data_IF_923348586391
#
_entry.id   IF_923348586391
#
_cell.length_a   1.000
_cell.length_b   1.000
_cell.length_c   1.000
_cell.angle_alpha   90.00
_cell.angle_beta   90.00
_cell.angle_gamma   90.00
#
_symmetry.space_group_name_H-M   'P 1'
#
loop_
_entity.id
_entity.type
_entity.pdbx_description
1 polymer ?
#
# COMPACT_ATOMS: atom_id res chain seq x y z
N UNK A 1 79.04 -6.68 2.91
CA UNK A 1 77.75 -7.23 2.89
C UNK A 1 76.81 -7.60 4.13
N UNK A 2 75.78 -6.53 3.39
CA UNK A 2 74.60 -7.52 3.05
C UNK A 2 73.70 -8.23 4.46
N UNK A 3 72.57 -7.34 4.95
CA UNK A 3 71.25 -7.84 5.36
C UNK A 3 71.22 -8.81 6.42
N UNK A 4 70.26 -8.19 7.54
CA UNK A 4 69.33 -8.81 8.33
C UNK A 4 68.51 -7.95 9.29
N UNK A 5 67.71 -6.77 9.33
CA UNK A 5 67.20 -5.85 9.81
C UNK A 5 65.78 -5.74 9.59
N UNK A 6 65.16 -6.55 9.20
CA UNK A 6 63.74 -6.30 8.56
C UNK A 6 62.36 -7.62 8.71
N UNK A 7 62.87 -7.93 9.90
CA UNK A 7 61.71 -9.13 10.07
C UNK A 7 60.52 -8.84 11.04
N UNK A 8 60.97 -7.94 11.92
CA UNK A 8 59.86 -8.24 13.06
C UNK A 8 58.78 -6.88 13.36
N UNK A 9 58.71 -6.28 12.39
CA UNK A 9 57.64 -4.98 12.60
C UNK A 9 56.57 -5.44 11.58
N UNK A 10 56.97 -6.40 10.10
CA UNK A 10 56.11 -6.82 9.27
C UNK A 10 54.90 -8.14 10.22
N UNK A 11 54.92 -8.26 10.67
CA UNK A 11 53.79 -9.63 11.48
C UNK A 11 53.10 -8.96 12.58
N UNK A 12 53.27 -7.59 13.08
CA UNK A 12 52.29 -7.15 14.08
C UNK A 12 51.74 -5.99 13.48
N UNK A 13 52.00 -5.28 12.07
CA UNK A 13 51.37 -4.57 11.21
C UNK A 13 50.26 -5.68 10.39
N UNK A 14 50.53 -6.23 10.32
CA UNK A 14 49.82 -7.64 9.40
C UNK A 14 49.15 -8.32 10.93
N UNK A 15 49.07 -8.35 11.73
CA UNK A 15 48.19 -8.72 13.02
C UNK A 15 47.30 -7.91 12.85
N UNK A 16 47.24 -6.43 13.31
CA UNK A 16 46.60 -5.41 13.35
C UNK A 16 45.24 -4.92 12.37
N UNK A 17 46.02 -5.41 10.84
CA UNK A 17 45.28 -5.14 9.75
C UNK A 17 44.24 -6.34 9.57
N UNK A 18 44.39 -7.60 9.82
CA UNK A 18 43.92 -8.88 9.87
C UNK A 18 42.46 -8.67 11.21
N UNK A 19 43.14 -8.16 12.00
CA UNK A 19 41.78 -7.49 13.07
C UNK A 19 40.56 -6.90 13.25
N UNK A 20 41.39 -5.65 12.34
CA UNK A 20 40.77 -4.70 11.78
C UNK A 20 39.43 -4.99 10.67
N UNK A 21 39.49 -5.67 10.18
CA UNK A 21 39.20 -6.42 8.98
C UNK A 21 37.81 -7.48 9.42
N UNK A 22 38.60 -8.11 10.33
CA UNK A 22 37.03 -8.81 10.90
C UNK A 22 36.12 -7.84 11.92
N UNK A 23 36.00 -6.66 12.25
CA UNK A 23 35.17 -5.87 13.10
C UNK A 23 34.37 -4.80 11.90
N UNK A 24 34.80 -5.12 10.91
CA UNK A 24 33.83 -4.60 9.69
C UNK A 24 33.14 -5.36 8.73
N UNK A 25 32.81 -6.47 9.43
CA UNK A 25 31.62 -7.61 8.27
C UNK A 25 30.24 -6.49 9.37
N UNK A 26 30.03 -5.77 8.63
CA UNK A 26 28.15 -5.13 8.62
C UNK A 26 27.63 -6.24 8.25
N UNK A 27 26.64 -6.92 8.97
CA UNK A 27 25.92 -7.60 8.33
C UNK A 27 25.28 -7.01 6.94
N UNK A 28 25.59 -6.95 5.52
CA UNK A 28 24.73 -6.87 4.99
C UNK A 28 23.33 -7.43 5.08
N UNK A 29 22.22 -6.41 5.38
CA UNK A 29 20.96 -6.84 5.60
C UNK A 29 20.40 -6.85 3.68
N UNK A 30 20.93 -8.16 3.29
CA UNK A 30 20.11 -7.90 1.71
C UNK A 30 18.76 -8.20 2.12
N UNK A 31 17.68 -7.43 1.57
CA UNK A 31 16.31 -7.26 1.54
C UNK A 31 15.80 -8.74 0.60
N UNK A 32 15.55 -10.04 1.28
CA UNK A 32 15.15 -11.11 0.30
C UNK A 32 14.43 -11.00 -0.02
N UNK A 33 14.28 -10.94 -2.00
CA UNK A 33 13.21 -10.97 -2.72
C UNK A 33 13.42 -12.48 -2.77
N UNK A 34 11.74 -12.48 -2.12
CA UNK A 34 11.25 -14.02 -3.07
C UNK A 34 10.44 -13.41 -4.28
N UNK A 35 10.81 -14.60 -5.04
CA UNK A 35 10.00 -14.98 -6.37
C UNK A 35 9.16 -16.07 -6.49
N UNK A 36 7.99 -15.81 -7.02
CA UNK A 36 6.66 -16.46 -7.03
C UNK A 36 5.89 -16.52 -7.95
N UNK A 37 5.18 -17.39 -8.73
CA UNK A 37 4.27 -17.33 -9.97
C UNK A 37 2.89 -18.11 -9.08
N UNK A 38 1.95 -17.56 -9.50
CA UNK A 38 0.53 -16.65 -8.45
C UNK A 38 -0.36 -16.83 -9.89
N UNK A 39 -1.57 -17.66 -9.71
CA UNK A 39 -2.51 -17.34 -10.59
C UNK A 39 -3.56 -16.77 -9.84
N UNK A 40 -4.38 -16.20 -10.70
CA UNK A 40 -6.15 -15.66 -10.32
C UNK A 40 -7.01 -15.71 -11.51
N UNK A 41 -8.52 -15.94 -11.18
CA UNK A 41 -8.96 -16.13 -12.09
C UNK A 41 -10.60 -15.31 -11.25
N UNK A 42 -11.22 -14.90 -12.69
CA UNK A 42 -12.38 -14.11 -12.84
C UNK A 42 -13.66 -14.38 -13.36
N UNK A 43 -14.36 -14.84 -13.04
CA UNK A 43 -15.74 -15.33 -14.09
C UNK A 43 -16.32 -14.30 -14.96
N UNK A 44 -16.79 -14.09 -16.08
CA UNK A 44 -17.33 -13.36 -17.15
C UNK A 44 -18.25 -13.96 -16.67
N UNK A 45 -19.25 -12.77 -15.90
CA UNK A 45 -20.74 -12.65 -15.71
C UNK A 45 -21.45 -12.16 -16.94
N UNK A 46 -22.89 -12.02 -16.14
CA UNK A 46 -24.16 -11.43 -17.28
C UNK A 46 -23.67 -9.59 -17.00
N UNK A 47 -23.60 -9.65 -15.81
CA UNK A 47 -23.05 -7.65 -15.18
C UNK A 47 -21.82 -7.51 -15.38
N UNK A 48 -21.37 -8.02 -15.61
CA UNK A 48 -19.17 -8.26 -15.64
C UNK A 48 -18.72 -7.42 -17.17
N UNK A 49 -18.07 -7.01 -17.38
CA UNK A 49 -17.70 -6.46 -18.41
C UNK A 49 -16.08 -7.37 -19.22
N UNK A 50 -15.64 -7.69 -19.78
CA UNK A 50 -14.10 -8.28 -20.10
C UNK A 50 -13.28 -7.93 -19.56
N UNK A 51 -13.08 -6.37 -19.60
CA UNK A 51 -12.46 -5.12 -18.57
C UNK A 51 -12.10 -5.89 -17.30
N UNK A 52 -13.31 -5.41 -16.69
CA UNK A 52 -13.70 -5.85 -15.17
C UNK A 52 -13.17 -7.16 -14.66
N UNK A 53 -13.54 -7.99 -15.45
CA UNK A 53 -13.16 -9.26 -15.06
C UNK A 53 -11.98 -9.90 -15.24
N UNK A 54 -10.93 -9.30 -16.51
CA UNK A 54 -9.58 -9.43 -16.68
C UNK A 54 -8.63 -8.50 -15.68
N UNK A 55 -9.24 -7.65 -15.42
CA UNK A 55 -8.64 -6.81 -13.83
C UNK A 55 -8.84 -7.45 -12.70
N UNK A 56 -10.10 -8.10 -12.09
CA UNK A 56 -10.56 -9.11 -11.05
C UNK A 56 -9.19 -10.32 -11.54
N UNK A 57 -9.59 -10.61 -12.34
CA UNK A 57 -8.10 -12.09 -12.43
C UNK A 57 -6.75 -11.46 -11.57
N UNK A 58 -6.40 -10.59 -12.22
CA UNK A 58 -4.99 -10.07 -12.48
C UNK A 58 -4.90 -9.77 -10.55
N UNK A 59 -5.68 -9.14 -10.13
CA UNK A 59 -5.70 -8.40 -8.76
C UNK A 59 -5.85 -10.19 -7.79
N UNK A 60 -6.64 -11.07 -8.51
CA UNK A 60 -6.80 -12.40 -7.23
C UNK A 60 -4.88 -13.10 -7.78
N UNK A 61 -4.60 -12.67 -9.07
CA UNK A 61 -2.87 -13.38 -9.00
C UNK A 61 -2.20 -12.26 -8.02
N UNK A 62 -2.43 -11.07 -8.01
CA UNK A 62 -1.27 -10.38 -7.34
C UNK A 62 -1.53 -10.64 -5.61
N UNK A 63 -2.86 -10.99 -5.05
CA UNK A 63 -3.42 -11.24 -3.82
C UNK A 63 -2.43 -12.42 -3.58
N UNK A 64 -2.41 -13.55 -4.70
CA UNK A 64 -2.04 -14.94 -4.36
C UNK A 64 -0.40 -15.09 -4.38
N UNK A 65 -0.07 -14.25 -4.95
CA UNK A 65 1.13 -13.43 -4.84
C UNK A 65 2.16 -13.49 -3.87
N UNK A 66 1.55 -12.34 -3.00
CA UNK A 66 2.03 -12.04 -1.82
C UNK A 66 1.66 -12.85 -1.02
N UNK A 67 0.58 -13.95 -0.95
CA UNK A 67 0.55 -14.91 0.43
C UNK A 67 1.09 -15.94 -0.25
N UNK A 68 1.73 -16.19 -0.87
CA UNK A 68 2.56 -17.58 -1.12
C UNK A 68 4.32 -17.03 -1.01
N UNK A 69 4.60 -15.59 -0.91
CA UNK A 69 5.77 -14.89 -0.83
C UNK A 69 6.00 -14.68 0.53
N UNK A 70 4.69 -14.26 1.77
CA UNK A 70 4.85 -13.80 2.83
C UNK A 70 4.80 -15.08 3.42
N UNK A 71 3.90 -15.97 3.22
CA UNK A 71 3.16 -16.69 4.20
C UNK A 71 1.92 -16.26 5.33
N UNK A 72 1.84 -15.11 4.41
CA UNK A 72 0.33 -14.58 5.29
C UNK A 72 -0.65 -14.69 4.95
N UNK A 73 -1.70 -15.70 5.23
CA UNK A 73 -3.11 -15.90 4.60
C UNK A 73 -4.12 -14.04 5.24
N UNK A 74 -4.23 -13.72 3.40
CA UNK A 74 -5.36 -12.58 3.68
C UNK A 74 -6.64 -13.33 3.90
N UNK A 75 -7.26 -13.12 5.16
CA UNK A 75 -8.63 -13.30 5.62
C UNK A 75 -9.70 -12.41 4.81
N UNK A 76 -10.17 -12.97 3.71
CA UNK A 76 -11.20 -12.62 3.07
C UNK A 76 -12.44 -12.10 3.84
N UNK A 77 -13.09 -10.99 4.12
CA UNK A 77 -14.36 -10.70 4.81
C UNK A 77 -15.43 -11.21 4.01
N UNK A 78 -15.82 -12.34 4.40
CA UNK A 78 -17.09 -13.06 3.47
C UNK A 78 -18.13 -12.41 3.89
N UNK A 79 -18.44 -11.20 3.40
CA UNK A 79 -20.24 -11.07 3.07
C UNK A 79 -19.75 -9.96 2.06
N UNK A 80 -20.76 -9.95 0.79
CA UNK A 80 -20.64 -9.42 -0.33
C UNK A 80 -19.33 -9.21 -1.50
N UNK A 81 -19.43 -9.98 -3.01
CA UNK A 81 -18.22 -10.12 -3.96
C UNK A 81 -17.61 -9.00 -4.38
N UNK A 82 -18.04 -8.02 -4.19
CA UNK A 82 -17.08 -6.75 -4.63
C UNK A 82 -16.44 -5.78 -3.62
N UNK A 83 -16.84 -6.24 -2.46
CA UNK A 83 -16.44 -4.94 -1.26
C UNK A 83 -14.54 -5.90 -1.01
N UNK A 84 -14.38 -7.32 -1.47
CA UNK A 84 -12.89 -7.44 -0.71
C UNK A 84 -11.85 -7.34 -1.62
N UNK A 85 -11.96 -6.91 -3.13
CA UNK A 85 -10.96 -7.03 -3.92
C UNK A 85 -9.63 -6.18 -3.65
N UNK A 86 -10.48 -4.47 -3.71
CA UNK A 86 -9.28 -3.93 -3.78
C UNK A 86 -8.62 -3.60 -1.98
N UNK A 87 -9.75 -3.83 -1.27
CA UNK A 87 -9.42 -3.71 0.13
C UNK A 87 -8.31 -4.83 0.38
N UNK A 88 -8.66 -6.09 0.02
CA UNK A 88 -7.66 -7.10 0.35
C UNK A 88 -5.95 -6.80 -0.35
N UNK A 89 -6.43 -6.11 -1.85
CA UNK A 89 -5.20 -5.83 -2.66
C UNK A 89 -4.55 -4.76 -1.92
N UNK A 90 -5.09 -3.81 -1.41
CA UNK A 90 -4.32 -2.73 -0.64
C UNK A 90 -3.67 -3.43 0.51
N UNK A 91 -4.29 -4.48 1.06
CA UNK A 91 -3.95 -5.57 2.44
C UNK A 91 -2.93 -6.12 1.96
N UNK A 92 -2.85 -6.84 0.89
CA UNK A 92 -2.05 -7.39 0.63
C UNK A 92 -0.75 -6.84 0.47
N UNK A 93 -0.89 -5.55 -0.08
CA UNK A 93 0.34 -4.93 -0.06
C UNK A 93 0.68 -3.77 1.14
N UNK A 94 0.21 -3.99 1.94
CA UNK A 94 0.95 -3.96 3.02
C UNK A 94 1.21 -4.90 4.35
N UNK A 95 0.96 -6.21 3.19
CA UNK A 95 2.05 -7.12 3.97
C UNK A 95 3.24 -7.73 3.60
N UNK A 96 3.14 -7.43 2.13
CA UNK A 96 4.57 -7.71 0.87
C UNK A 96 4.33 -6.92 0.15
N UNK A 97 5.59 -6.27 -0.71
CA UNK A 97 5.71 -5.49 -1.89
C UNK A 97 5.71 -6.29 -2.97
N UNK A 98 5.16 -5.97 -4.32
CA UNK A 98 5.48 -6.92 -5.01
C UNK A 98 6.35 -5.40 -5.79
N UNK A 99 7.64 -6.05 -5.96
CA UNK A 99 8.53 -5.26 -6.61
C UNK A 99 8.74 -5.01 -8.06
N UNK A 100 8.82 -6.11 -8.67
CA UNK A 100 8.44 -6.49 -10.31
C UNK A 100 7.61 -7.65 -10.36
N UNK A 101 6.59 -7.57 -11.66
CA UNK A 101 5.42 -8.44 -11.94
C UNK A 101 5.85 -8.74 -13.76
N UNK A 102 5.56 -9.75 -13.84
CA UNK A 102 5.53 -10.38 -15.47
C UNK A 102 4.55 -11.12 -15.37
N UNK A 103 3.56 -10.54 -16.15
CA UNK A 103 2.37 -11.45 -17.07
C UNK A 103 2.65 -12.86 -17.68
N UNK A 104 3.15 -13.89 -17.25
CA UNK A 104 3.17 -14.81 -18.17
C UNK A 104 1.66 -15.35 -18.72
N UNK A 105 0.70 -15.62 -18.95
CA UNK A 105 -0.07 -15.57 -18.96
C UNK A 105 -1.78 -15.06 -18.78
N UNK A 106 -2.32 -15.01 -19.97
CA UNK A 106 -3.45 -13.89 -19.97
C UNK A 106 -4.32 -14.28 -20.95
N UNK A 107 -5.64 -15.26 -20.69
CA UNK A 107 -6.14 -15.85 -21.19
C UNK A 107 -7.63 -16.22 -20.49
N UNK A 108 -8.63 -16.61 -21.67
CA UNK A 108 -10.21 -16.60 -21.23
C UNK A 108 -10.12 -18.80 -21.73
N UNK A 109 -10.30 -19.04 -20.52
CA UNK A 109 -10.97 -20.44 -20.00
C UNK A 109 -12.32 -20.72 -19.76
N UNK A 110 -12.78 -21.64 -20.12
CA UNK A 110 -14.15 -22.55 -19.78
C UNK A 110 -13.92 -22.49 -18.42
N UNK A 111 -14.59 -22.51 -17.28
CA UNK A 111 -15.24 -22.92 -15.95
C UNK A 111 -16.06 -23.22 -16.06
N UNK A 112 -16.38 -24.51 -16.13
CA UNK A 112 -17.72 -25.46 -16.27
C UNK A 112 -18.47 -24.45 -16.89
N UNK A 113 -20.00 -24.23 -17.07
CA UNK A 113 -20.50 -23.21 -18.01
C UNK A 113 -20.45 -21.64 -17.92
N UNK A 114 -19.46 -21.40 -17.37
CA UNK A 114 -19.06 -19.86 -17.53
C UNK A 114 -18.01 -19.97 -17.87
N UNK A 115 -17.28 -19.10 -19.14
CA UNK A 115 -16.10 -17.93 -19.21
C UNK A 115 -15.65 -17.11 -18.16
N UNK A 116 -14.33 -17.94 -17.77
CA UNK A 116 -13.50 -16.87 -16.69
C UNK A 116 -12.32 -16.50 -17.28
N UNK A 117 -11.78 -15.14 -16.99
CA UNK A 117 -10.26 -14.73 -17.14
C UNK A 117 -9.29 -15.74 -16.38
N UNK A 118 -8.07 -16.36 -17.16
CA UNK A 118 -7.29 -16.93 -16.04
C UNK A 118 -5.62 -15.92 -16.27
N UNK A 119 -5.81 -15.44 -15.27
CA UNK A 119 -3.98 -14.76 -15.44
C UNK A 119 -2.76 -15.39 -14.34
N UNK A 120 -1.78 -15.85 -15.02
CA UNK A 120 -0.81 -16.33 -14.04
C UNK A 120 0.59 -15.15 -14.17
N UNK A 121 0.79 -14.74 -13.22
CA UNK A 121 2.25 -13.75 -13.08
C UNK A 121 3.15 -14.46 -11.99
N UNK A 122 4.05 -13.95 -12.45
CA UNK A 122 5.76 -13.65 -11.85
C UNK A 122 5.81 -12.71 -11.00
N UNK A 123 6.55 -12.86 -9.63
CA UNK A 123 6.12 -12.03 -9.19
C UNK A 123 7.06 -11.85 -7.97
N UNK A 124 7.84 -10.63 -8.09
CA UNK A 124 9.34 -10.42 -6.99
C UNK A 124 8.92 -9.75 -5.47
N UNK A 125 8.93 -10.31 -5.09
CA UNK A 125 8.08 -10.08 -3.29
C UNK A 125 8.97 -9.58 -2.79
N UNK A 126 8.96 -8.53 -1.72
CA UNK A 126 9.37 -8.07 -0.78
C UNK A 126 8.59 -8.47 0.56
N UNK A 127 9.07 -9.21 1.72
CA UNK A 127 8.31 -9.41 2.81
C UNK A 127 8.07 -8.23 3.43
N UNK A 128 7.17 -7.86 4.00
CA UNK A 128 7.17 -6.67 4.93
C UNK A 128 7.18 -7.21 6.65
N UNK A 129 8.82 -7.11 7.00
CA UNK A 129 8.42 -7.79 8.58
C UNK A 129 7.63 -6.98 9.52
N UNK A 130 6.69 -7.81 10.23
CA UNK A 130 5.64 -7.54 11.31
C UNK A 130 6.29 -6.55 12.11
N UNK A 131 5.74 -5.44 12.60
CA UNK A 131 6.77 -4.48 13.54
C UNK A 131 5.80 -4.92 15.17
N UNK A 132 6.89 -4.63 15.89
CA UNK A 132 7.00 -5.02 17.05
C UNK A 132 5.99 -4.15 17.93
N UNK A 133 5.39 -4.82 18.87
CA UNK A 133 4.43 -3.77 19.66
C UNK A 133 4.98 -2.65 20.38
N UNK A 134 4.80 -1.51 20.21
CA UNK A 134 5.40 -0.31 21.16
C UNK A 134 5.76 0.47 19.95
N UNK A 135 6.10 0.29 18.40
CA UNK A 135 6.15 1.34 17.54
C UNK A 135 5.39 2.50 17.06
N UNK A 136 5.70 3.08 16.60
CA UNK A 136 5.01 4.50 16.22
C UNK A 136 3.45 4.04 15.15
N UNK A 137 2.62 4.22 15.05
CA UNK A 137 1.28 3.71 14.47
C UNK A 137 0.82 4.48 14.39
N UNK A 138 -0.82 4.34 13.53
CA UNK A 138 -2.32 4.87 13.33
C UNK A 138 -2.71 4.08 14.51
N UNK A 139 -3.47 4.40 15.14
CA UNK A 139 -4.36 4.06 16.33
C UNK A 139 -5.56 4.44 15.65
N UNK A 140 -6.11 5.44 15.39
CA UNK A 140 -7.42 5.59 14.70
C UNK A 140 -7.54 5.82 13.10
N UNK A 141 -8.50 5.42 12.61
CA UNK A 141 -8.53 6.08 10.53
C UNK A 141 -10.09 5.43 10.35
N UNK A 142 -10.61 6.51 10.15
CA UNK A 142 -12.08 6.79 10.33
C UNK A 142 -12.51 7.45 8.79
N UNK A 143 -13.43 7.41 7.90
CA UNK A 143 -14.17 8.01 6.91
C UNK A 143 -15.76 8.00 7.38
N UNK A 144 -16.44 9.21 7.44
CA UNK A 144 -17.53 9.46 7.86
C UNK A 144 -18.49 10.67 7.12
N UNK A 145 -19.71 10.61 7.09
CA UNK A 145 -19.87 12.09 6.33
C UNK A 145 -19.57 13.47 7.21
N UNK A 146 -19.50 13.91 6.26
CA UNK A 146 -19.26 15.48 6.93
C UNK A 146 -20.30 15.83 7.76
N UNK A 147 -20.28 16.74 8.74
CA UNK A 147 -21.37 17.16 9.87
C UNK A 147 -21.76 16.15 10.78
N UNK A 148 -21.68 14.79 10.28
CA UNK A 148 -22.28 13.76 11.00
C UNK A 148 -20.80 12.70 12.23
N UNK A 149 -21.36 12.54 13.47
CA UNK A 149 -20.60 11.66 14.19
C UNK A 149 -20.70 10.22 14.00
N UNK A 150 -21.61 10.12 12.94
CA UNK A 150 -21.86 8.67 12.92
C UNK A 150 -20.56 7.80 12.29
N UNK A 151 -19.48 6.67 13.16
CA UNK A 151 -18.70 6.05 12.38
C UNK A 151 -19.49 4.35 12.32
N UNK A 152 -18.66 3.73 11.08
CA UNK A 152 -19.53 2.81 10.74
C UNK A 152 -18.65 1.73 10.03
N UNK A 153 -18.38 0.41 10.44
CA UNK A 153 -17.40 -0.28 9.90
C UNK A 153 -17.93 -0.85 8.65
N UNK A 154 -17.15 -0.38 7.65
CA UNK A 154 -17.57 -0.12 6.21
C UNK A 154 -18.92 1.02 5.94
N UNK A 155 -18.29 2.16 5.44
CA UNK A 155 -19.11 3.11 5.68
C UNK A 155 -19.53 3.26 3.99
N UNK A 156 -21.04 3.32 3.96
CA UNK A 156 -22.07 3.25 2.48
C UNK A 156 -22.28 5.32 2.57
N UNK A 157 -22.14 5.95 1.41
CA UNK A 157 -22.01 6.70 1.16
C UNK A 157 -23.08 7.34 -0.37
N UNK A 158 -23.96 8.18 -0.38
CA UNK A 158 -24.92 7.77 -1.45
C UNK A 158 -23.74 9.31 -2.16
N UNK A 159 -24.26 9.48 -3.58
CA UNK A 159 -23.89 9.92 -4.63
C UNK A 159 -23.62 11.64 -4.30
N UNK A 160 -22.80 12.26 -3.76
CA UNK A 160 -22.16 13.86 -3.95
C UNK A 160 -22.52 13.70 -1.78
N UNK A 161 -22.51 13.11 -1.39
CA UNK A 161 -22.41 13.00 0.11
C UNK A 161 -20.63 13.65 0.39
N UNK A 162 -20.48 14.83 0.97
CA UNK A 162 -19.26 15.54 1.88
C UNK A 162 -18.72 13.85 2.77
N UNK A 163 -17.37 13.86 2.23
CA UNK A 163 -16.95 12.74 3.25
C UNK A 163 -15.66 13.88 4.31
N UNK A 164 -14.75 13.31 5.39
CA UNK A 164 -14.29 14.01 6.43
C UNK A 164 -13.52 11.95 6.53
N UNK A 165 -12.15 12.11 6.63
CA UNK A 165 -11.17 11.29 6.75
C UNK A 165 -10.42 11.96 8.27
N UNK A 166 -10.95 11.13 9.35
CA UNK A 166 -9.77 11.09 10.80
C UNK A 166 -9.02 10.09 10.62
N UNK A 167 -7.95 10.23 11.48
CA UNK A 167 -7.01 9.71 11.61
C UNK A 167 -5.95 10.44 12.73
N UNK A 168 -5.63 9.11 14.24
CA UNK A 168 -5.25 9.49 15.05
C UNK A 168 -3.95 8.79 15.03
N UNK A 169 -3.03 8.89 15.46
CA UNK A 169 -1.34 8.66 15.71
C UNK A 169 -1.26 8.48 17.19
N UNK A 170 -0.24 7.51 17.70
CA UNK A 170 0.98 7.30 18.96
C UNK A 170 1.37 8.76 19.49
N UNK A 171 2.17 8.97 18.02
CA UNK A 171 3.53 9.83 18.55
C UNK A 171 3.15 10.86 17.25
N UNK A 172 4.12 11.73 16.55
CA UNK A 172 3.96 12.96 16.16
C UNK A 172 4.40 12.47 14.68
N UNK A 173 3.87 12.32 13.68
CA UNK A 173 4.15 11.73 12.39
C UNK A 173 3.46 12.38 11.15
N UNK A 174 3.93 12.51 10.27
CA UNK A 174 3.50 13.36 8.82
C UNK A 174 2.90 12.42 8.34
N UNK A 175 1.29 12.76 7.59
CA UNK A 175 0.83 11.39 7.30
C UNK A 175 0.02 12.16 5.82
N UNK A 176 0.39 10.46 4.61
CA UNK A 176 -0.34 10.85 3.58
C UNK A 176 -1.55 10.08 3.25
N UNK A 177 -2.15 10.91 2.48
CA UNK A 177 -3.63 10.50 2.44
C UNK A 177 -4.07 10.13 0.55
N UNK A 178 -4.68 9.16 0.47
CA UNK A 178 -4.59 8.75 -0.83
C UNK A 178 -6.15 7.96 -0.99
N UNK A 179 -6.78 8.33 -1.98
CA UNK A 179 -8.18 7.85 -2.36
C UNK A 179 -7.53 6.85 -3.60
N UNK A 180 -7.72 5.26 -3.32
CA UNK A 180 -7.80 4.11 -4.29
C UNK A 180 -9.06 3.69 -5.10
N UNK A 181 -9.42 4.09 -6.20
CA UNK A 181 -10.31 3.19 -6.95
C UNK A 181 -10.38 2.28 -7.25
N UNK A 182 -11.61 1.56 -7.76
CA UNK A 182 -11.57 0.47 -7.87
C UNK A 182 -11.22 -0.57 -9.14
N UNK A 183 -10.42 0.70 -9.52
CA UNK A 183 -9.70 0.39 -10.92
C UNK A 183 -8.10 -0.02 -10.35
N UNK A 184 -7.49 0.56 -9.01
CA UNK A 184 -6.43 1.06 -8.70
C UNK A 184 -5.99 1.92 -8.92
N UNK A 185 -6.18 2.53 -9.85
CA UNK A 185 -5.83 4.41 -9.51
C UNK A 185 -5.83 4.71 -8.46
N UNK A 186 -4.85 5.13 -8.37
CA UNK A 186 -4.58 6.38 -6.86
C UNK A 186 -4.35 7.62 -7.11
N UNK A 187 -4.78 8.55 -6.24
CA UNK A 187 -5.07 10.18 -6.00
C UNK A 187 -4.74 10.58 -4.74
N UNK A 188 -2.97 11.45 -4.92
CA UNK A 188 -2.61 12.19 -3.33
C UNK A 188 -3.92 12.93 -2.94
N UNK A 189 -4.66 12.90 -1.80
CA UNK A 189 -5.80 13.67 -1.47
C UNK A 189 -4.84 14.68 -0.74
N UNK A 190 -3.59 14.05 0.37
CA UNK A 190 -2.89 14.95 1.79
C UNK A 190 -1.32 14.39 1.39
N UNK A 191 -0.41 14.99 1.42
CA UNK A 191 0.07 16.24 0.70
C UNK A 191 -0.43 16.93 -0.75
N UNK A 192 -1.23 18.02 -0.47
CA UNK A 192 -1.06 18.15 -2.19
C UNK A 192 -1.10 19.40 -2.88
N UNK A 193 -0.97 20.18 -3.77
CA UNK A 193 -0.64 20.94 -3.82
C UNK A 193 -1.65 22.72 -3.18
N UNK A 194 -2.77 22.25 -2.64
CA UNK A 194 -3.26 23.16 -2.00
C UNK A 194 -3.12 23.60 -0.43
N UNK A 195 -3.14 21.96 0.32
CA UNK A 195 -3.05 22.15 1.40
C UNK A 195 -1.64 20.86 1.81
N UNK A 196 -0.45 21.72 2.66
CA UNK A 196 0.43 20.97 3.50
C UNK A 196 0.16 21.13 4.69
N UNK A 197 0.61 19.82 5.31
CA UNK A 197 -0.03 19.94 7.13
C UNK A 197 1.54 19.62 7.59
N UNK A 198 2.11 20.00 8.86
CA UNK A 198 2.49 19.22 9.55
C UNK A 198 2.64 18.38 10.26
N UNK A 199 3.08 17.52 11.21
CA UNK A 199 2.89 16.22 11.58
C UNK A 199 2.16 16.68 12.49
N UNK A 200 1.02 15.44 12.31
CA UNK A 200 -0.18 14.69 12.93
C UNK A 200 0.17 14.80 14.23
N UNK A 201 -0.53 14.89 15.59
CA UNK A 201 -0.11 14.78 16.71
C UNK A 201 -0.89 13.46 17.47
N UNK A 202 -0.15 13.21 18.61
CA UNK A 202 -0.61 12.29 19.01
C UNK A 202 -2.03 12.25 20.36
N UNK A 203 -1.75 13.60 20.60
CA UNK A 203 -2.90 14.34 21.83
C UNK A 203 -4.03 14.71 21.18
N UNK A 204 -4.18 15.09 19.82
CA UNK A 204 -5.90 14.48 19.21
C UNK A 204 -5.86 14.08 17.56
N UNK A 205 -6.71 13.48 16.87
CA UNK A 205 -7.03 13.42 15.85
C UNK A 205 -6.66 14.32 15.06
N UNK A 206 -6.28 14.28 14.02
CA UNK A 206 -5.91 14.46 12.53
C UNK A 206 -7.74 14.86 11.84
N UNK A 207 -8.15 15.61 11.38
CA UNK A 207 -9.26 15.32 10.07
C UNK A 207 -8.72 16.15 9.14
N UNK A 208 -9.47 15.91 7.89
CA UNK A 208 -9.26 16.04 6.80
C UNK A 208 -10.74 15.75 5.68
N UNK A 209 -10.77 16.89 5.16
CA UNK A 209 -11.52 18.16 5.25
C UNK A 209 -11.55 18.67 6.73
N UNK A 210 -10.90 19.75 7.40
CA UNK A 210 -11.16 19.94 8.58
C UNK A 210 -12.71 20.95 8.49
N UNK A 211 -13.39 21.41 9.09
CA UNK A 211 -14.58 22.19 9.29
C UNK A 211 -13.78 24.25 8.68
N UNK A 212 -12.69 24.51 9.01
CA UNK A 212 -12.41 25.53 8.68
C UNK A 212 -11.59 25.63 6.95
N UNK A 213 -11.38 24.37 6.44
CA UNK A 213 -10.90 23.96 5.53
C UNK A 213 -12.35 23.72 4.41
N UNK A 214 -13.45 23.04 5.15
CA UNK A 214 -14.64 23.23 4.24
C UNK A 214 -15.00 24.25 4.04
N UNK A 215 -15.47 25.37 5.29
CA UNK A 215 -16.01 26.81 5.01
C UNK A 215 -15.16 27.71 3.79
N UNK A 216 -13.42 27.58 3.65
CA UNK A 216 -13.66 27.90 1.92
C UNK A 216 -13.50 27.04 1.43
N UNK A 217 -13.88 26.03 1.11
CA UNK A 217 -15.01 25.14 -0.30
C UNK A 217 -13.72 23.91 -0.08
N UNK A 218 -12.85 23.84 0.58
CA UNK A 218 -12.39 22.52 0.37
C UNK A 218 -13.60 21.05 0.96
N UNK A 219 -13.77 20.37 -0.18
CA UNK A 219 -14.88 19.59 -0.09
C UNK A 219 -14.47 18.70 -0.52
N UNK A 220 -14.20 16.85 0.16
CA UNK A 220 -14.57 15.94 -0.70
C UNK A 220 -15.48 15.14 -0.82
N UNK A 221 -15.93 14.74 -2.04
CA UNK A 221 -17.00 14.49 -2.42
C UNK A 221 -17.09 12.94 -3.38
N UNK A 222 -17.70 11.86 -2.65
CA UNK A 222 -17.75 10.77 -3.37
C UNK A 222 -18.91 10.64 -5.00
N UNK A 223 -18.70 10.17 -5.77
CA UNK A 223 -19.67 9.79 -6.96
C UNK A 223 -18.94 8.21 -7.53
N UNK A 224 -20.31 7.67 -7.74
CA UNK A 224 -20.11 6.16 -8.11
C UNK A 224 -19.50 6.86 -10.06
N UNK A 225 -18.73 5.77 -10.62
CA UNK A 225 -18.77 5.84 -12.20
C UNK A 225 -19.74 6.26 -12.81
N UNK A 226 -19.55 7.05 -13.97
CA UNK A 226 -21.12 7.27 -14.78
C UNK A 226 -21.83 6.15 -15.41
N UNK A 227 -21.34 5.37 -15.36
CA UNK A 227 -21.94 3.86 -15.87
C UNK A 227 -22.32 3.70 -14.70
N UNK A 228 -22.32 3.24 -13.64
CA UNK A 228 -22.43 2.74 -12.54
C UNK A 228 -23.24 2.97 -11.12
N UNK A 229 -24.12 1.90 -10.63
CA UNK A 229 -25.42 2.26 -9.95
C UNK A 229 -24.86 2.30 -8.39
N UNK A 230 -23.83 1.80 -8.64
CA UNK A 230 -22.49 1.93 -7.27
C UNK A 230 -20.58 1.33 -7.18
N UNK A 231 -20.13 2.11 -6.72
CA UNK A 231 -18.76 1.81 -6.98
C UNK A 231 -18.20 1.75 -5.19
N UNK A 232 -16.93 0.92 -5.13
CA UNK A 232 -16.31 1.18 -3.83
C UNK A 232 -14.57 1.48 -4.32
N UNK A 233 -14.41 2.37 -3.28
CA UNK A 233 -13.14 3.06 -2.89
C UNK A 233 -12.22 3.08 -2.06
N UNK A 234 -11.32 3.12 -1.64
CA UNK A 234 -10.34 2.61 -0.46
C UNK A 234 -9.65 4.02 -0.28
N UNK A 235 -9.53 4.68 1.01
CA UNK A 235 -8.88 5.41 1.42
C UNK A 235 -7.56 4.79 2.31
N UNK A 236 -6.39 4.58 1.42
CA UNK A 236 -5.13 4.67 1.85
C UNK A 236 -4.59 5.85 3.07
N UNK A 237 -4.26 5.23 4.08
CA UNK A 237 -3.44 6.06 5.18
C UNK A 237 -1.79 5.83 4.77
N UNK A 238 -0.94 6.99 5.04
CA UNK A 238 0.38 6.11 4.79
C UNK A 238 1.24 7.67 5.90
N UNK A 239 1.80 6.75 7.54
CA UNK A 239 2.33 7.89 8.17
C UNK A 239 3.32 7.38 8.25
N UNK A 240 4.24 8.23 8.16
CA UNK A 240 5.86 8.63 8.33
C UNK A 240 6.68 9.18 8.99
N UNK A 241 7.49 8.79 9.72
CA UNK A 241 8.36 9.40 10.98
C UNK A 241 9.36 10.90 9.97
N UNK A 242 9.44 10.33 9.09
CA UNK A 242 10.00 11.93 8.35
C UNK A 242 9.08 12.53 6.94
N UNK A 243 9.71 13.92 6.43
CA UNK A 243 8.92 14.11 5.35
C UNK A 243 8.82 13.73 4.39
N UNK A 244 8.18 12.75 3.71
CA UNK A 244 8.49 12.32 1.84
C UNK A 244 7.59 12.64 1.39
N UNK A 245 7.86 12.85 0.25
CA UNK A 245 7.19 13.37 -0.78
C UNK A 245 6.72 12.34 -1.99
N UNK A 246 5.77 11.27 -1.41
CA UNK A 246 5.29 10.11 -2.03
C UNK A 246 4.64 10.71 -3.81
N UNK A 247 4.65 9.71 -3.92
CA UNK A 247 4.18 10.32 -5.73
C UNK A 247 4.58 11.55 -6.47
N UNK A 248 5.29 12.12 -6.17
CA UNK A 248 5.92 13.19 -6.92
C UNK A 248 6.09 13.61 -8.19
N UNK A 249 7.25 12.42 -8.72
CA UNK A 249 7.12 12.94 -10.08
C UNK A 249 6.32 12.28 -11.46
N UNK A 250 5.03 11.63 -11.14
CA UNK A 250 4.05 11.63 -11.61
C UNK A 250 2.96 12.44 -12.06
N UNK A 251 2.80 12.03 -13.38
CA UNK A 251 1.30 12.82 -14.33
C UNK A 251 0.26 12.03 -13.18
N UNK A 252 -0.39 13.20 -11.97
CA UNK A 252 -1.20 12.30 -10.86
C UNK A 252 -2.21 11.49 -11.63
N UNK A 253 -2.54 11.41 -13.03
CA UNK A 253 -4.20 11.26 -13.35
C UNK A 253 -3.34 9.58 -13.80
N UNK A 254 -1.99 8.78 -13.73
CA UNK A 254 -1.85 7.44 -14.64
C UNK A 254 -1.08 6.81 -13.55
N UNK A 255 -1.05 7.17 -11.76
CA UNK A 255 -0.39 6.93 -10.83
C UNK A 255 -1.63 5.34 -10.42
N UNK A 256 -1.04 4.80 -10.03
CA UNK A 256 -1.55 2.90 -9.76
C UNK A 256 -0.80 3.26 -8.09
N UNK A 257 -1.57 2.46 -7.33
CA UNK A 257 -1.35 1.65 -6.04
C UNK A 257 0.03 0.68 -6.23
N UNK A 258 0.16 0.06 -7.06
CA UNK A 258 1.57 -0.27 -7.24
C UNK A 258 3.08 0.38 -7.85
N UNK A 259 2.74 1.89 -7.93
CA UNK A 259 3.35 2.72 -7.98
C UNK A 259 4.25 3.31 -6.79
N UNK A 260 3.14 3.56 -5.95
CA UNK A 260 3.11 3.82 -4.57
C UNK A 260 3.77 2.77 -3.87
N UNK A 261 3.45 1.47 -3.79
CA UNK A 261 4.27 0.42 -3.08
C UNK A 261 5.62 -0.02 -3.61
N UNK A 262 5.64 0.40 -4.77
CA UNK A 262 7.01 0.20 -5.06
C UNK A 262 7.81 1.23 -4.50
N UNK A 263 7.21 2.43 -4.57
CA UNK A 263 8.09 3.69 -3.63
C UNK A 263 8.43 3.38 -2.13
N UNK A 264 7.28 2.77 -1.61
CA UNK A 264 7.32 2.53 -0.63
C UNK A 264 8.48 1.36 -0.33
N UNK A 265 8.40 0.60 -1.15
CA UNK A 265 9.71 -0.64 -1.12
C UNK A 265 11.15 -0.13 -1.20
N UNK A 266 11.22 0.92 -1.33
CA UNK A 266 12.49 1.61 -1.46
C UNK A 266 12.92 2.16 0.25
N UNK A 267 11.90 3.12 0.72
CA UNK A 267 11.74 3.29 2.24
C UNK A 267 12.25 1.86 3.41
N UNK A 268 12.81 2.31 4.17
CA UNK A 268 13.17 1.30 5.71
C UNK A 268 11.43 1.57 6.40
N UNK A 269 11.09 -0.25 6.01
CA UNK A 269 9.76 -0.54 6.99
C UNK A 269 10.02 0.23 8.26
N UNK A 270 10.68 0.37 9.03
CA UNK A 270 10.43 1.08 10.30
C UNK A 270 10.47 2.19 10.18
N UNK A 271 10.27 3.48 9.13
CA UNK A 271 9.91 4.73 9.07
C UNK A 271 8.93 4.75 7.76
N UNK A 272 8.18 3.95 8.07
CA UNK A 272 6.50 4.30 7.84
C UNK A 272 5.42 3.03 8.38
N UNK A 273 4.21 3.48 8.36
CA UNK A 273 3.22 2.36 8.93
C UNK A 273 1.73 3.07 8.25
N UNK A 274 0.88 2.13 7.67
CA UNK A 274 -0.39 1.98 7.30
C UNK A 274 -1.60 1.82 7.65
N UNK A 275 -2.94 2.34 7.50
CA UNK A 275 -4.00 2.40 7.61
C UNK A 275 -5.06 2.23 6.44
N UNK A 276 -5.49 1.42 6.01
CA UNK A 276 -6.82 0.95 5.21
C UNK A 276 -8.41 1.17 5.86
N UNK A 277 -9.24 2.29 4.54
CA UNK A 277 -10.20 2.10 4.41
C UNK A 277 -11.20 1.75 3.54
N UNK A 278 -11.84 0.75 3.49
CA UNK A 278 -12.80 0.60 2.24
C UNK A 278 -14.34 1.20 2.74
N UNK A 279 -15.16 1.68 1.69
CA UNK A 279 -16.07 2.12 1.57
C UNK A 279 -17.14 2.30 0.14
N UNK A 280 -18.07 2.05 0.17
CA UNK A 280 -19.57 1.92 -0.90
C UNK A 280 -20.08 3.30 -1.46
N UNK A 281 -20.05 3.69 -2.79
CA UNK A 281 -20.80 4.47 -3.03
C UNK A 281 -21.83 4.01 -3.85
N UNK A 282 -23.38 4.79 -3.45
CA UNK A 282 -24.45 4.07 -4.08
C UNK A 282 -25.37 5.28 -4.81
N UNK A 283 -25.51 5.23 -6.00
CA UNK A 283 -26.37 6.38 -6.45
C UNK A 283 -27.42 6.70 -6.31
#
# INVERSE_FOLDING_TARGET
MKILFFRQYSTKVLSILVALIVFFSFPAFADELITVIAEGQAVLGEDTTPARARSLALNNARRSAIEKGTGVKIHGVSVVYNYQLISDLVSAFSKGLIVKEEVLIDDLKADGENIAYFIRIKAHIKPLKHKKPGDFRIVRAEVFRAGKASITNNPVFQNNDEIQIRVGVNTALFLNVFSVSQDGRITKLLPNKYFKHDKASADRDFIFPDDAQRQIGLKLKVHPPKNLSSAFETILIVATKEKVDLLSNSKQAENTITDLMYELSEFDQSLWTDKIIGYEIRR
#
